data_IF_283755866628
#
_entry.id   IF_283755866628
#
_cell.length_a   1.000
_cell.length_b   1.000
_cell.length_c   1.000
_cell.angle_alpha   90.00
_cell.angle_beta   90.00
_cell.angle_gamma   90.00
#
_symmetry.space_group_name_H-M   'P 1'
#
loop_
_entity.id
_entity.type
_entity.pdbx_description
1 polymer ?
#
# COMPACT_ATOMS: atom_id res chain seq x y z
N UNK A 1 5.06 8.34 25.90
CA UNK A 1 3.33 8.45 25.24
C UNK A 1 3.12 7.04 25.12
N UNK A 2 1.66 6.89 25.42
CA UNK A 2 1.15 5.87 25.10
C UNK A 2 -0.14 5.80 24.66
N UNK A 3 -0.55 5.02 23.22
CA UNK A 3 -1.62 4.86 22.14
C UNK A 3 -2.42 3.52 23.27
N UNK A 4 -4.16 3.84 23.03
CA UNK A 4 -4.76 2.63 23.29
C UNK A 4 -5.33 1.95 22.54
N UNK A 5 -5.97 2.38 21.36
CA UNK A 5 -6.27 1.74 20.49
C UNK A 5 -5.96 1.88 19.26
N UNK A 6 -5.29 2.86 19.06
CA UNK A 6 -4.56 3.22 17.14
C UNK A 6 -3.26 3.71 17.68
N UNK A 7 -2.76 2.64 16.26
CA UNK A 7 -1.06 3.40 15.94
C UNK A 7 -1.08 5.22 16.01
N UNK A 8 0.12 5.27 16.80
CA UNK A 8 0.26 6.58 16.13
C UNK A 8 1.99 6.77 14.95
N UNK A 9 1.30 6.98 13.56
CA UNK A 9 2.77 6.78 12.70
C UNK A 9 2.52 8.49 12.03
N UNK A 10 3.77 8.37 11.35
CA UNK A 10 4.41 9.45 11.05
C UNK A 10 4.92 9.48 9.53
N UNK A 11 4.16 10.24 8.69
CA UNK A 11 4.72 10.12 7.17
C UNK A 11 6.11 9.69 7.10
N UNK A 12 6.90 9.04 6.51
CA UNK A 12 7.87 9.05 6.14
C UNK A 12 8.24 9.97 4.67
N UNK A 13 8.76 11.11 5.05
CA UNK A 13 8.46 12.29 3.68
C UNK A 13 7.90 13.11 4.13
N UNK A 14 7.10 14.19 2.80
CA UNK A 14 5.93 14.44 2.37
C UNK A 14 4.70 13.33 2.80
N UNK A 15 3.45 14.38 3.04
CA UNK A 15 2.37 13.62 3.13
C UNK A 15 1.99 13.35 1.26
N UNK A 16 2.10 14.38 0.67
CA UNK A 16 1.62 14.51 -0.42
C UNK A 16 3.55 14.42 -1.55
N UNK A 17 2.97 13.51 -2.71
CA UNK A 17 4.24 13.83 -3.62
C UNK A 17 4.12 15.05 -4.94
N UNK A 18 3.17 15.51 -5.07
CA UNK A 18 2.69 16.60 -5.58
C UNK A 18 3.30 17.87 -4.48
N UNK A 19 4.01 18.06 -3.41
CA UNK A 19 4.00 19.18 -3.15
C UNK A 19 6.18 19.45 -3.03
N UNK A 20 6.37 20.40 -3.64
CA UNK A 20 8.00 20.80 -3.76
C UNK A 20 8.23 22.20 -2.87
N UNK A 21 8.82 21.88 -1.90
CA UNK A 21 9.31 22.66 -0.77
C UNK A 21 10.59 23.36 -1.97
N UNK A 22 10.62 25.27 -1.81
CA UNK A 22 11.30 25.52 -2.80
C UNK A 22 11.54 27.19 -1.12
N UNK A 23 12.65 27.21 -1.14
CA UNK A 23 13.27 27.93 -0.18
C UNK A 23 12.12 28.21 1.12
N UNK A 24 10.95 27.49 1.63
CA UNK A 24 10.86 26.84 2.82
C UNK A 24 9.48 27.34 2.51
N UNK A 25 8.64 27.61 1.11
CA UNK A 25 7.48 27.91 0.72
C UNK A 25 7.05 26.62 0.60
N UNK A 26 6.01 26.27 0.40
CA UNK A 26 5.40 24.59 -0.39
C UNK A 26 4.67 25.04 -1.64
N UNK A 27 5.04 24.95 -2.30
CA UNK A 27 4.41 24.98 -4.13
C UNK A 27 3.78 23.29 -3.89
N UNK A 28 2.41 23.82 -4.77
CA UNK A 28 2.01 22.73 -5.48
C UNK A 28 2.63 22.05 -6.50
N UNK A 29 2.60 21.47 -7.24
CA UNK A 29 2.61 21.48 -8.30
C UNK A 29 2.05 20.93 -9.39
N UNK A 30 1.29 19.93 -8.64
CA UNK A 30 -0.45 19.64 -9.29
C UNK A 30 -1.61 19.29 -8.44
N UNK A 31 -2.87 20.57 -8.71
CA UNK A 31 -3.47 21.08 -8.40
C UNK A 31 -4.72 19.51 -8.54
N UNK A 32 -4.36 18.69 -8.63
CA UNK A 32 -5.27 17.31 -8.17
C UNK A 32 -4.87 16.50 -6.93
N UNK A 33 -5.60 17.96 -6.02
CA UNK A 33 -5.33 17.43 -4.32
C UNK A 33 -6.16 16.25 -3.91
N UNK A 34 -7.42 15.57 -5.08
CA UNK A 34 -8.17 14.89 -4.42
C UNK A 34 -7.83 13.57 -5.01
N UNK A 35 -7.13 13.59 -5.97
CA UNK A 35 -6.17 12.27 -6.08
C UNK A 35 -5.48 11.12 -4.99
N UNK A 36 -6.04 10.64 -4.95
CA UNK A 36 -5.44 9.57 -3.95
C UNK A 36 -3.82 9.26 -3.98
N UNK A 37 -3.52 8.82 -5.64
CA UNK A 37 -2.09 8.45 -5.66
C UNK A 37 -0.87 9.24 -5.13
N UNK A 38 -1.42 10.51 -4.87
CA UNK A 38 -0.79 11.36 -4.57
C UNK A 38 -0.67 11.48 -3.04
N UNK A 39 -0.86 10.85 -2.21
CA UNK A 39 -1.04 10.79 -1.03
C UNK A 39 0.03 9.73 -0.43
N UNK A 40 0.95 9.87 -0.06
CA UNK A 40 1.91 9.15 0.51
C UNK A 40 1.14 8.15 1.48
N UNK A 41 1.87 6.37 1.56
CA UNK A 41 1.52 5.55 1.66
C UNK A 41 2.52 5.38 3.25
N UNK A 42 3.57 5.33 3.05
CA UNK A 42 4.72 5.17 4.00
C UNK A 42 4.50 5.82 5.06
N UNK A 43 4.53 5.29 6.07
CA UNK A 43 4.97 5.76 7.48
C UNK A 43 5.65 4.87 8.36
N UNK A 44 6.08 6.22 9.53
CA UNK A 44 6.92 5.34 10.32
C UNK A 44 6.40 4.93 11.76
N UNK A 45 6.11 3.64 12.22
CA UNK A 45 5.33 3.77 13.73
C UNK A 45 6.27 4.24 14.60
N UNK A 46 5.49 5.38 15.56
CA UNK A 46 6.17 6.00 16.67
C UNK A 46 5.40 5.13 18.03
N UNK A 47 4.42 4.97 17.75
CA UNK A 47 3.68 4.06 19.10
C UNK A 47 2.71 3.02 18.72
N UNK A 48 2.49 1.81 19.17
CA UNK A 48 2.06 0.48 18.97
C UNK A 48 1.08 0.94 20.09
N UNK A 49 -0.34 0.35 20.07
CA UNK A 49 -1.68 0.40 20.41
C UNK A 49 -1.62 -1.04 21.79
N UNK A 50 -1.97 -0.31 22.56
CA UNK A 50 -1.45 -0.50 24.28
C UNK A 50 -2.97 -2.34 24.36
N UNK A 51 -4.26 -1.49 23.86
CA UNK A 51 -5.72 -2.77 23.90
C UNK A 51 -5.36 -4.00 23.25
N UNK A 52 -4.27 -4.48 22.41
CA UNK A 52 -4.55 -5.64 21.43
C UNK A 52 -2.57 -6.18 21.42
N UNK A 53 -2.46 -7.14 20.98
CA UNK A 53 -1.21 -7.51 20.82
C UNK A 53 -1.25 -7.57 19.17
N UNK A 54 0.18 -7.13 18.52
CA UNK A 54 0.39 -6.80 17.13
C UNK A 54 1.73 -7.70 16.90
N UNK A 55 2.33 -7.81 15.95
CA UNK A 55 3.46 -8.16 15.49
C UNK A 55 4.41 -6.53 14.99
N UNK A 56 3.89 -5.46 15.05
CA UNK A 56 4.09 -4.38 14.42
C UNK A 56 4.78 -3.73 15.83
N UNK A 57 5.90 -2.86 15.73
CA UNK A 57 6.58 -2.59 16.25
C UNK A 57 6.91 -1.00 16.27
N UNK A 58 7.31 -0.08 17.22
CA UNK A 58 7.80 1.05 17.64
C UNK A 58 9.32 1.10 16.17
N UNK A 59 9.07 1.61 15.57
CA UNK A 59 9.80 2.06 14.45
C UNK A 59 9.89 1.20 12.99
N UNK A 60 8.96 0.19 13.19
CA UNK A 60 8.63 -0.16 11.77
C UNK A 60 8.05 0.77 10.68
N UNK A 61 8.47 0.50 9.61
CA UNK A 61 8.08 1.04 8.18
C UNK A 61 6.62 0.60 7.94
N UNK A 62 5.39 1.18 7.90
CA UNK A 62 4.27 0.46 7.21
C UNK A 62 4.23 1.06 6.19
N UNK A 63 3.07 0.30 5.33
CA UNK A 63 2.05 0.78 4.05
C UNK A 63 0.87 0.95 4.03
N UNK A 64 0.37 1.86 4.70
CA UNK A 64 -1.09 2.51 5.11
C UNK A 64 -1.89 2.76 4.34
N UNK A 65 -3.26 2.85 4.56
CA UNK A 65 -4.42 3.73 3.71
C UNK A 65 -4.09 4.94 3.41
N UNK A 66 -4.35 5.59 2.37
CA UNK A 66 -4.48 6.86 2.17
C UNK A 66 -5.22 7.84 2.91
N UNK A 67 -6.06 7.66 3.31
CA UNK A 67 -7.13 7.74 4.07
C UNK A 67 -6.41 8.76 5.73
N UNK A 68 -5.33 8.28 6.12
CA UNK A 68 -4.86 8.56 7.51
C UNK A 68 -4.27 9.69 6.78
N UNK A 69 -3.07 10.42 5.92
CA UNK A 69 -3.03 11.56 5.43
C UNK A 69 -3.54 12.44 4.94
N UNK A 70 -4.72 11.93 4.67
CA UNK A 70 -5.46 13.08 3.58
C UNK A 70 -6.12 14.34 4.29
N UNK A 71 -5.90 15.29 3.50
CA UNK A 71 -5.99 16.67 3.85
C UNK A 71 -7.41 16.89 4.13
N UNK A 72 -8.09 17.48 4.85
CA UNK A 72 -9.74 17.69 4.92
C UNK A 72 -9.49 19.41 4.58
N UNK A 73 -10.61 19.82 3.94
CA UNK A 73 -10.85 21.68 3.85
C UNK A 73 -12.29 21.57 4.11
N UNK A 74 -12.46 22.94 5.09
CA UNK A 74 -13.19 23.50 5.16
C UNK A 74 -14.25 24.32 4.21
N UNK A 75 -15.68 24.46 3.95
CA UNK A 75 -16.24 25.25 3.23
C UNK A 75 -15.72 26.68 2.66
N UNK A 76 -14.37 27.11 3.59
CA UNK A 76 -13.45 28.31 3.07
C UNK A 76 -12.41 28.07 1.93
N UNK A 77 -12.20 26.74 1.94
CA UNK A 77 -11.00 26.10 1.24
C UNK A 77 -9.88 26.07 2.16
N UNK A 78 -10.32 25.94 3.09
CA UNK A 78 -8.75 26.53 4.40
C UNK A 78 -8.91 25.06 5.25
N UNK A 79 -7.59 24.33 5.00
CA UNK A 79 -6.66 23.05 5.97
C UNK A 79 -7.45 22.92 7.33
N UNK A 80 -8.13 21.99 7.55
CA UNK A 80 -8.84 21.57 9.12
C UNK A 80 -7.70 19.92 9.32
N UNK A 81 -8.00 19.60 10.11
CA UNK A 81 -7.09 18.79 11.07
C UNK A 81 -8.26 17.77 11.07
N UNK A 82 -7.72 16.72 10.39
CA UNK A 82 -8.97 15.59 10.57
C UNK A 82 -8.88 14.78 11.77
N UNK A 83 -9.73 13.48 12.31
CA UNK A 83 -9.83 12.90 13.46
C UNK A 83 -9.01 12.15 13.00
N UNK A 84 -7.94 11.96 12.09
CA UNK A 84 -6.98 11.32 12.57
C UNK A 84 -5.64 12.11 12.47
N UNK A 85 -5.66 13.30 12.63
CA UNK A 85 -4.36 14.55 13.43
C UNK A 85 -4.32 14.28 14.94
N UNK A 86 -2.82 13.99 15.27
CA UNK A 86 -2.58 14.09 16.46
C UNK A 86 -1.21 14.56 16.86
N UNK A 87 -1.67 16.02 16.55
CA UNK A 87 -0.82 16.74 16.56
C UNK A 87 0.72 16.92 15.38
N UNK A 88 2.09 17.29 15.61
CA UNK A 88 2.69 17.93 14.69
C UNK A 88 2.66 17.01 14.03
N UNK A 89 2.79 16.47 12.58
CA UNK A 89 2.84 15.66 11.56
C UNK A 89 2.94 13.93 12.51
N UNK A 90 2.20 13.99 13.15
CA UNK A 90 1.48 12.79 13.75
C UNK A 90 -0.02 12.22 13.38
N UNK A 91 -0.64 11.19 13.17
CA UNK A 91 -1.78 10.78 12.76
C UNK A 91 -1.95 9.22 13.27
N UNK A 92 -3.11 9.41 13.81
CA UNK A 92 -3.74 8.20 14.25
C UNK A 92 -4.12 7.33 13.40
N UNK A 93 -3.96 5.96 13.53
CA UNK A 93 -3.57 4.64 12.37
C UNK A 93 -4.39 3.55 13.01
N UNK A 94 -5.57 3.02 12.29
CA UNK A 94 -6.28 1.77 13.00
C UNK A 94 -5.52 0.57 12.11
N UNK A 95 -5.76 -0.18 13.13
CA UNK A 95 -4.94 -1.95 12.14
C UNK A 95 -5.42 -2.18 11.17
N UNK A 96 -6.43 -1.93 10.97
CA UNK A 96 -7.04 -2.40 9.56
C UNK A 96 -6.64 -1.29 8.59
N UNK A 97 -6.12 -0.27 8.73
CA UNK A 97 -5.26 0.87 7.89
C UNK A 97 -4.28 0.27 7.72
N UNK A 98 -3.48 -0.30 8.47
CA UNK A 98 -2.16 -1.29 7.67
C UNK A 98 -2.21 -2.17 6.90
N UNK A 99 -1.37 -2.24 5.28
CA UNK A 99 -1.48 -3.30 4.89
C UNK A 99 -0.46 -4.47 5.22
N UNK A 100 1.14 -3.55 5.10
CA UNK A 100 2.25 -4.38 5.57
C UNK A 100 2.88 -3.52 6.41
N UNK A 101 3.80 -4.54 7.23
CA UNK A 101 4.67 -3.68 7.97
C UNK A 101 6.04 -4.36 7.71
N UNK A 102 7.18 -3.41 8.06
CA UNK A 102 8.78 -4.12 7.51
C UNK A 102 9.44 -4.79 8.68
N UNK A 103 9.96 -5.49 8.48
CA UNK A 103 10.55 -6.42 9.61
C UNK A 103 12.16 -6.95 8.67
N UNK A 104 13.35 -5.73 9.55
CA UNK A 104 14.80 -6.02 8.52
C UNK A 104 14.50 -5.22 6.95
N UNK A 105 14.46 -6.02 6.33
CA UNK A 105 14.97 -6.03 4.97
C UNK A 105 13.18 -6.86 4.52
N UNK A 106 12.69 -7.22 4.69
CA UNK A 106 11.69 -8.14 4.23
C UNK A 106 10.14 -7.22 4.68
N UNK A 107 9.44 -7.43 3.70
CA UNK A 107 7.74 -6.63 3.96
C UNK A 107 7.33 -7.46 4.43
N UNK A 108 6.00 -7.76 4.96
CA UNK A 108 5.12 -8.92 5.85
C UNK A 108 3.50 -8.20 5.98
N UNK A 109 2.64 -9.01 5.51
CA UNK A 109 1.39 -9.03 5.52
C UNK A 109 0.86 -8.44 6.67
N UNK A 110 -0.23 -7.55 6.81
CA UNK A 110 -1.10 -7.24 8.08
C UNK A 110 -2.44 -8.49 7.69
N UNK A 111 -2.91 -9.47 8.80
CA UNK A 111 -4.11 -9.37 8.56
C UNK A 111 -4.10 -10.73 7.36
N UNK A 112 -5.28 -10.39 6.35
CA UNK A 112 -5.60 -11.01 5.21
C UNK A 112 -5.00 -10.64 3.88
N UNK A 113 -4.53 -9.46 3.96
CA UNK A 113 -3.74 -9.08 2.88
C UNK A 113 -2.37 -9.70 2.09
N UNK A 114 -2.60 -10.07 0.86
CA UNK A 114 -1.62 -10.38 -0.24
C UNK A 114 -1.46 -9.09 -1.23
N UNK A 115 0.13 -9.49 -1.91
CA UNK A 115 0.36 -8.38 -2.84
C UNK A 115 0.53 -9.43 -4.24
N UNK A 116 0.44 -9.06 -5.06
CA UNK A 116 0.47 -9.35 -6.33
C UNK A 116 1.15 -8.99 -7.23
N UNK A 117 1.85 -9.64 -8.32
CA UNK A 117 2.59 -8.78 -9.41
C UNK A 117 1.75 -8.98 -10.55
N UNK A 118 1.27 -8.20 -11.26
CA UNK A 118 0.33 -8.35 -12.45
C UNK A 118 1.96 -8.85 -13.52
N UNK A 119 0.99 -9.39 -14.55
CA UNK A 119 1.93 -10.36 -15.44
C UNK A 119 1.75 -9.65 -17.08
N UNK A 120 2.95 -9.63 -18.08
CA UNK A 120 3.00 -9.00 -19.35
C UNK A 120 2.11 -10.17 -20.05
N UNK A 121 1.14 -9.34 -20.69
CA UNK A 121 0.05 -9.88 -21.65
C UNK A 121 1.05 -10.00 -23.43
N UNK A 122 1.17 -11.71 -23.22
CA UNK A 122 1.95 -11.87 -24.53
C UNK A 122 0.47 -12.06 -25.54
N UNK A 123 -0.49 -11.82 -25.62
CA UNK A 123 -1.36 -11.66 -26.58
C UNK A 123 -1.19 -10.52 -27.70
N UNK A 124 -0.47 -10.56 -28.89
CA UNK A 124 0.09 -9.93 -29.66
C UNK A 124 -1.27 -8.86 -30.28
N UNK A 125 -2.64 -9.43 -30.22
CA UNK A 125 -3.85 -9.00 -30.63
C UNK A 125 -4.47 -8.00 -29.47
N UNK A 126 -4.13 -7.92 -28.35
CA UNK A 126 -4.40 -7.23 -27.10
C UNK A 126 -3.73 -6.25 -27.23
N UNK A 127 -4.80 -4.74 -26.49
CA UNK A 127 -4.36 -3.62 -26.09
C UNK A 127 -3.91 -3.13 -25.09
N UNK A 128 -4.07 -4.48 -23.95
CA UNK A 128 -3.90 -4.20 -23.29
C UNK A 128 -2.31 -4.84 -22.37
N UNK A 129 -1.64 -4.00 -21.61
CA UNK A 129 0.02 -4.06 -21.29
C UNK A 129 0.13 -5.68 -20.56
N UNK A 130 -1.30 -6.04 -19.13
CA UNK A 130 -1.05 -7.05 -18.49
C UNK A 130 -2.10 -7.77 -18.43
N UNK A 131 -2.38 -8.79 -18.06
CA UNK A 131 -3.38 -9.97 -18.06
C UNK A 131 -4.27 -9.86 -17.53
N UNK A 132 -5.26 -9.79 -17.44
CA UNK A 132 -6.15 -9.22 -16.50
C UNK A 132 -6.59 -10.28 -15.41
N UNK A 133 -6.67 -10.33 -14.16
CA UNK A 133 -7.14 -11.17 -13.06
C UNK A 133 -6.32 -12.49 -12.87
N UNK A 134 -4.86 -12.20 -13.30
CA UNK A 134 -3.58 -12.96 -12.72
C UNK A 134 -2.83 -12.61 -12.72
N UNK A 135 -1.99 -13.01 -11.82
CA UNK A 135 -1.07 -12.43 -11.38
C UNK A 135 0.31 -13.23 -10.19
N UNK A 136 1.52 -13.16 -10.12
CA UNK A 136 2.37 -13.49 -9.15
C UNK A 136 2.21 -13.35 -7.76
N UNK A 137 2.18 -14.43 -7.12
CA UNK A 137 1.94 -13.88 -5.61
C UNK A 137 3.58 -13.23 -5.13
N UNK A 138 3.71 -11.80 -4.58
CA UNK A 138 4.59 -11.26 -4.29
C UNK A 138 5.09 -11.30 -2.91
N UNK A 139 4.14 -10.83 -1.92
CA UNK A 139 3.79 -11.24 -0.61
C UNK A 139 2.74 -11.74 -0.08
N UNK A 140 2.89 -12.87 0.34
CA UNK A 140 1.51 -13.97 0.82
C UNK A 140 1.53 -13.48 1.80
N UNK A 141 0.85 -14.16 2.93
CA UNK A 141 -0.37 -14.74 4.33
C UNK A 141 -0.06 -15.90 4.78
N UNK A 142 -0.49 -16.07 6.42
CA UNK A 142 -0.62 -17.36 6.53
C UNK A 142 -1.92 -17.75 6.07
N UNK A 143 -2.59 -17.63 5.72
CA UNK A 143 -4.15 -18.22 5.24
C UNK A 143 -3.82 -19.06 3.44
N UNK A 144 -3.17 -18.32 3.11
CA UNK A 144 -2.84 -18.35 1.74
C UNK A 144 -1.64 -19.50 1.62
N UNK A 145 -0.68 -19.55 2.67
CA UNK A 145 0.56 -20.45 2.78
C UNK A 145 -0.36 -21.81 3.30
N UNK A 146 -1.01 -21.76 3.90
CA UNK A 146 -2.04 -22.48 4.80
C UNK A 146 -2.99 -23.75 3.31
N UNK A 147 -3.48 -23.10 2.18
CA UNK A 147 -3.62 -23.35 0.75
C UNK A 147 -2.84 -24.06 0.04
N UNK A 148 -1.65 -24.10 0.42
CA UNK A 148 -0.39 -24.38 -0.70
C UNK A 148 -0.53 -23.32 -1.65
N UNK A 149 -0.97 -21.78 -1.37
CA UNK A 149 -0.18 -20.84 -2.18
C UNK A 149 0.42 -19.81 -1.47
N UNK A 150 1.90 -19.88 -2.28
CA UNK A 150 2.92 -19.88 -1.97
C UNK A 150 3.86 -18.36 -2.37
N UNK A 151 4.81 -17.60 -2.08
CA UNK A 151 5.52 -16.56 -2.62
C UNK A 151 5.99 -17.17 -4.14
N UNK A 152 5.63 -16.72 -5.58
CA UNK A 152 6.11 -16.69 -6.77
C UNK A 152 5.23 -17.93 -7.12
N UNK A 153 3.79 -18.03 -6.45
CA UNK A 153 3.13 -19.00 -7.40
C UNK A 153 2.24 -18.09 -8.19
N UNK A 154 1.55 -18.70 -9.64
CA UNK A 154 0.80 -17.75 -9.95
C UNK A 154 -0.80 -18.04 -10.25
N UNK A 155 -1.29 -17.04 -9.40
CA UNK A 155 -2.54 -17.19 -9.16
C UNK A 155 -3.50 -16.50 -10.07
N UNK A 156 -4.99 -16.47 -10.06
CA UNK A 156 -6.34 -15.91 -10.61
C UNK A 156 -6.94 -15.32 -9.72
N UNK A 157 -7.20 -14.54 -9.23
CA UNK A 157 -8.21 -13.66 -8.83
C UNK A 157 -9.66 -12.53 -8.95
N UNK A 158 -10.26 -12.19 -8.67
CA UNK A 158 -11.43 -11.94 -8.87
C UNK A 158 -11.23 -10.18 -9.24
N UNK A 159 -12.26 -9.91 -10.32
CA UNK A 159 -12.14 -8.60 -10.94
C UNK A 159 -12.08 -7.56 -10.05
N UNK A 160 -11.81 -6.58 -10.42
CA UNK A 160 -11.98 -5.42 -9.42
C UNK A 160 -11.94 -5.51 -7.84
N UNK A 161 -10.71 -6.20 -7.81
CA UNK A 161 -10.48 -6.17 -6.00
C UNK A 161 -9.29 -5.95 -6.37
N UNK A 162 -8.33 -5.59 -7.15
CA UNK A 162 -6.79 -4.77 -7.00
C UNK A 162 -6.99 -3.82 -6.81
N UNK A 163 -6.02 -3.14 -5.51
CA UNK A 163 -5.85 -1.97 -5.13
C UNK A 163 -4.40 -1.60 -5.22
N UNK A 164 -3.88 -1.04 -6.04
CA UNK A 164 -2.98 -0.54 -6.75
C UNK A 164 -1.85 0.00 -5.22
N UNK A 165 -0.70 -0.64 -5.49
CA UNK A 165 0.24 -0.10 -5.03
C UNK A 165 1.82 0.42 -5.69
N UNK A 166 2.74 0.91 -5.32
CA UNK A 166 3.96 1.30 -5.50
C UNK A 166 5.19 1.03 -3.91
N UNK A 167 5.48 -0.13 -4.39
CA UNK A 167 6.66 -0.62 -3.41
C UNK A 167 7.72 -1.02 -3.94
N UNK A 168 9.18 -0.13 -3.37
CA UNK A 168 10.41 -0.15 -3.86
C UNK A 168 10.42 -0.63 -5.38
N UNK A 169 9.45 0.84 -5.93
CA UNK A 169 9.84 0.89 -7.65
C UNK A 169 9.18 -0.45 -8.12
N UNK A 170 8.18 -1.15 -7.52
CA UNK A 170 7.65 -2.42 -8.01
C UNK A 170 6.01 -2.12 -7.68
N UNK A 171 5.89 -2.22 -8.82
CA UNK A 171 3.65 -2.14 -9.00
C UNK A 171 3.08 -3.25 -8.37
N UNK A 172 2.55 -3.19 -7.53
CA UNK A 172 1.46 -4.41 -6.85
C UNK A 172 0.53 -4.22 -6.59
N UNK A 173 -0.30 -5.44 -6.87
CA UNK A 173 -1.83 -5.51 -6.68
C UNK A 173 -2.05 -5.99 -5.11
N UNK A 174 -2.71 -4.77 -4.53
CA UNK A 174 -3.21 -5.14 -2.75
C UNK A 174 -4.71 -5.68 -2.65
N UNK A 175 -4.57 -7.23 -2.63
CA UNK A 175 -6.40 -7.61 -2.08
C UNK A 175 -6.35 -8.30 -0.63
N UNK A 176 -7.50 -9.57 -0.57
CA UNK A 176 -7.10 -10.58 0.57
C UNK A 176 -7.35 -11.90 -0.34
N UNK A 177 -7.15 -12.31 1.08
CA UNK A 177 -6.67 -14.29 0.53
C UNK A 177 -8.30 -14.60 -0.14
N UNK A 178 -9.50 -14.19 0.21
CA UNK A 178 -10.68 -14.60 -0.17
C UNK A 178 -10.60 -13.94 -1.81
N UNK A 179 -9.94 -13.15 -2.04
CA UNK A 179 -10.22 -12.41 -3.64
C UNK A 179 -9.45 -13.57 -4.38
N UNK A 180 -8.40 -14.25 -3.84
CA UNK A 180 -7.75 -15.39 -4.57
C UNK A 180 -8.75 -16.50 -4.86
N UNK A 181 -8.69 -17.29 -6.82
CA UNK A 181 -9.46 -18.01 -6.72
C UNK A 181 -9.27 -19.20 -7.25
N UNK A 182 -7.82 -19.46 -8.46
CA UNK A 182 -7.34 -20.56 -8.35
C UNK A 182 -5.48 -20.07 -8.60
N UNK A 183 -4.75 -21.29 -8.31
CA UNK A 183 -3.56 -21.17 -8.49
C UNK A 183 -3.81 -22.06 -9.65
N UNK A 184 -2.58 -21.21 -10.65
CA UNK A 184 -2.28 -22.30 -11.76
C UNK A 184 -0.75 -22.90 -11.77
N UNK A 185 -0.87 -24.01 -12.28
CA UNK A 185 0.83 -24.83 -12.57
C UNK A 185 1.77 -23.54 -12.94
N UNK A 186 2.81 -22.60 -12.62
CA UNK A 186 3.33 -21.78 -12.98
C UNK A 186 4.56 -22.94 -14.40
N UNK A 187 4.52 -22.17 -15.68
CA UNK A 187 5.28 -22.75 -16.85
C UNK A 187 6.33 -22.23 -16.80
N UNK A 188 6.93 -21.33 -15.98
CA UNK A 188 8.01 -20.20 -16.52
C UNK A 188 7.80 -19.18 -17.20
N UNK A 189 6.61 -19.15 -18.31
CA UNK A 189 6.78 -18.42 -19.51
C UNK A 189 6.09 -16.96 -18.95
N UNK A 190 5.76 -16.86 -17.99
CA UNK A 190 5.03 -15.32 -17.46
C UNK A 190 6.02 -14.38 -17.25
N UNK A 191 6.43 -13.79 -17.63
CA UNK A 191 6.99 -12.44 -16.82
C UNK A 191 6.00 -11.34 -16.30
N UNK A 192 6.67 -11.08 -15.23
CA UNK A 192 6.53 -10.24 -14.23
C UNK A 192 6.48 -8.44 -14.95
N UNK A 193 5.16 -8.02 -15.22
CA UNK A 193 4.77 -6.60 -15.73
C UNK A 193 5.26 -5.10 -14.56
N UNK A 194 6.19 -4.42 -15.08
CA UNK A 194 6.41 -3.30 -13.61
C UNK A 194 6.27 -2.43 -15.10
N UNK A 195 5.38 -1.48 -15.21
CA UNK A 195 6.03 -0.77 -16.17
C UNK A 195 6.61 0.57 -15.75
N UNK A 196 7.38 1.57 -16.57
CA UNK A 196 8.25 2.57 -16.46
C UNK A 196 8.05 3.16 -15.55
N UNK A 197 7.19 4.18 -15.40
CA UNK A 197 6.36 4.84 -14.41
C UNK A 197 6.98 4.72 -13.15
N UNK A 198 6.03 3.24 -12.48
CA UNK A 198 6.52 2.40 -11.16
C UNK A 198 7.74 2.49 -11.03
N UNK A 199 9.08 2.29 -11.67
CA UNK A 199 10.32 2.16 -11.77
C UNK A 199 11.00 3.64 -11.17
N UNK A 200 10.35 4.79 -11.66
CA UNK A 200 10.78 6.25 -11.25
C UNK A 200 10.12 7.08 -10.21
N UNK A 201 9.29 5.86 -9.24
CA UNK A 201 8.26 6.64 -8.14
C UNK A 201 9.13 6.24 -7.08
#
# INVERSE_FOLDING_TARGET
MKSVFDFIVMPEGNRYSNEVNINGDKLIVNSSIENFKLINRKATVLTVPTAFTTPIQEGDEVIIHHNVFRRYYNHQGKEVDSSKTFGDNKYLCQYDQIYLYKRMVKWLPVGEHCFIIPIENNDEWSQEPEQKNKGIVKIGNKTLTSLGINEGDLVGFKSNREFEFIIDKQRLYCMQSNDILVKYEFKGNEKEYNPSWAKSS
#
